data_IF_671407859186
#
_entry.id   IF_671407859186
#
_cell.length_a   1.000
_cell.length_b   1.000
_cell.length_c   1.000
_cell.angle_alpha   90.00
_cell.angle_beta   90.00
_cell.angle_gamma   90.00
#
_symmetry.space_group_name_H-M   'P 1'
#
loop_
_entity.id
_entity.type
_entity.pdbx_description
1 polymer ?
#
# COMPACT_ATOMS: atom_id res chain seq x y z
N UNK A 1 15.07 17.09 10.79
CA UNK A 1 15.39 17.28 12.58
C UNK A 1 16.56 18.31 12.52
N UNK A 2 16.70 18.83 13.75
CA UNK A 2 17.51 19.91 14.19
C UNK A 2 19.01 19.60 14.65
N UNK A 3 19.59 18.54 14.24
CA UNK A 3 20.55 17.96 14.74
C UNK A 3 21.64 17.61 13.56
N UNK A 4 20.96 16.73 12.40
CA UNK A 4 21.26 16.36 11.75
C UNK A 4 20.55 15.74 10.54
N UNK A 5 19.53 16.25 10.22
CA UNK A 5 18.20 16.11 9.62
C UNK A 5 18.58 16.78 8.33
N UNK A 6 17.11 16.94 7.36
CA UNK A 6 17.74 18.13 6.24
C UNK A 6 17.92 19.32 6.45
N UNK A 7 16.52 20.07 7.82
CA UNK A 7 16.89 21.51 7.82
C UNK A 7 18.35 21.56 8.34
N UNK A 8 19.05 21.34 9.13
CA UNK A 8 20.44 21.19 9.50
C UNK A 8 21.42 20.99 8.42
N UNK A 9 21.18 20.46 7.18
CA UNK A 9 22.26 20.19 5.92
C UNK A 9 21.77 21.74 5.26
N UNK A 10 20.63 22.00 4.90
CA UNK A 10 20.21 23.33 4.36
C UNK A 10 21.00 24.42 5.10
N UNK A 11 20.28 24.52 6.55
CA UNK A 11 21.37 26.29 7.42
C UNK A 11 22.49 25.79 7.33
N UNK A 12 23.77 24.89 7.09
CA UNK A 12 24.72 24.41 7.02
C UNK A 12 25.92 25.28 5.58
N UNK A 13 24.30 24.92 4.33
CA UNK A 13 24.92 25.15 3.45
C UNK A 13 24.80 26.97 2.78
N UNK A 14 23.34 27.34 3.89
CA UNK A 14 23.25 28.91 3.81
C UNK A 14 22.07 29.40 5.18
N UNK A 15 22.85 29.92 5.90
CA UNK A 15 22.13 30.10 6.93
C UNK A 15 20.71 31.36 7.44
N UNK A 16 20.53 31.55 6.10
CA UNK A 16 19.42 32.61 6.01
C UNK A 16 18.09 31.65 5.65
N UNK A 17 18.44 30.72 4.65
CA UNK A 17 17.80 29.84 4.07
C UNK A 17 16.50 29.19 5.41
N UNK A 18 15.13 29.51 4.68
CA UNK A 18 14.25 28.94 5.44
C UNK A 18 13.91 27.69 5.20
N UNK A 19 13.61 26.66 5.77
CA UNK A 19 13.23 25.42 5.80
C UNK A 19 11.81 25.14 6.89
N UNK A 20 10.51 24.84 5.76
CA UNK A 20 9.30 24.49 5.41
C UNK A 20 9.14 22.91 5.55
N UNK A 21 8.65 22.13 6.81
CA UNK A 21 8.40 20.81 6.56
C UNK A 21 7.08 20.77 5.37
N UNK A 22 6.72 19.71 4.16
CA UNK A 22 5.80 19.10 4.08
C UNK A 22 4.97 18.86 4.60
N UNK A 23 3.69 19.22 4.74
CA UNK A 23 2.52 19.08 5.89
C UNK A 23 1.66 18.09 4.99
N UNK A 24 1.84 17.41 4.25
CA UNK A 24 1.39 16.52 3.09
C UNK A 24 2.09 15.40 3.60
N UNK A 25 3.61 15.39 3.60
CA UNK A 25 4.63 14.20 4.21
C UNK A 25 4.02 13.88 5.78
N UNK A 26 4.17 15.31 6.95
CA UNK A 26 4.15 14.64 8.21
C UNK A 26 2.69 14.54 8.36
N UNK A 27 1.59 14.44 7.67
CA UNK A 27 0.40 13.72 7.73
C UNK A 27 0.36 12.28 7.34
N UNK A 28 1.20 11.84 6.34
CA UNK A 28 1.21 10.20 6.02
C UNK A 28 1.99 9.70 7.06
N UNK A 29 3.27 10.42 7.66
CA UNK A 29 4.02 9.48 8.64
C UNK A 29 2.97 9.36 10.01
N UNK A 30 2.03 10.75 10.25
CA UNK A 30 1.29 10.18 11.38
C UNK A 30 -0.06 9.40 11.05
N UNK A 31 -0.18 8.99 9.76
CA UNK A 31 -1.22 8.23 9.31
C UNK A 31 -0.49 6.56 9.55
N UNK A 32 0.75 6.68 8.84
CA UNK A 32 1.63 5.53 9.19
C UNK A 32 1.98 5.22 10.56
N UNK A 33 2.11 6.02 11.23
CA UNK A 33 2.76 5.45 12.72
C UNK A 33 1.04 5.09 13.51
N UNK A 34 0.42 5.51 13.15
CA UNK A 34 -1.10 5.23 14.11
C UNK A 34 -1.36 4.30 13.14
N UNK A 35 -1.19 3.66 12.01
CA UNK A 35 -1.60 2.49 11.62
C UNK A 35 -0.33 1.25 12.18
N UNK A 36 0.60 1.46 12.40
CA UNK A 36 1.66 0.41 12.74
C UNK A 36 1.61 0.34 14.36
N UNK A 37 1.41 1.05 15.08
CA UNK A 37 1.32 1.33 16.70
C UNK A 37 0.33 0.27 17.09
N UNK A 38 -0.93 -0.37 16.25
CA UNK A 38 -1.79 -0.75 16.63
C UNK A 38 -1.72 -2.32 16.17
N UNK A 39 -1.57 -3.42 16.62
CA UNK A 39 -1.23 -4.41 16.07
C UNK A 39 -2.50 -5.26 15.11
N UNK A 40 -3.61 -4.59 15.42
CA UNK A 40 -4.87 -4.53 13.87
C UNK A 40 -4.18 -4.15 12.90
N UNK A 41 -3.94 -3.16 12.69
CA UNK A 41 -3.81 -2.19 11.69
C UNK A 41 -2.41 -2.49 11.17
N UNK A 42 -1.25 -2.67 12.00
CA UNK A 42 -0.13 -3.78 11.44
C UNK A 42 -0.64 -4.96 10.85
N UNK A 43 -1.50 -5.94 11.56
CA UNK A 43 -2.04 -7.43 10.70
C UNK A 43 -2.90 -6.61 9.21
N UNK A 44 -3.02 -6.06 9.72
CA UNK A 44 -4.08 -5.25 7.76
C UNK A 44 -3.00 -5.47 7.08
N UNK A 45 -2.11 -4.75 7.15
CA UNK A 45 -1.13 -3.99 6.25
C UNK A 45 -0.16 -5.08 5.80
N UNK A 46 -0.21 -6.06 6.71
CA UNK A 46 0.95 -7.25 6.32
C UNK A 46 -0.14 -8.15 5.32
N UNK A 47 -1.34 -8.73 5.50
CA UNK A 47 -2.41 -9.11 5.33
C UNK A 47 -2.25 -8.82 3.66
N UNK A 48 -2.60 -7.24 3.52
CA UNK A 48 -2.61 -6.79 2.19
C UNK A 48 -1.43 -6.59 1.47
N UNK A 49 -0.76 -6.58 1.82
CA UNK A 49 1.01 -6.83 1.27
C UNK A 49 0.84 -7.96 0.88
N UNK A 50 0.92 -9.32 1.45
CA UNK A 50 0.46 -10.62 1.07
C UNK A 50 -0.10 -10.57 -0.02
N UNK A 51 -0.92 -10.76 0.02
CA UNK A 51 -1.99 -10.51 -0.94
C UNK A 51 -2.05 -9.68 -2.04
N UNK A 52 -0.95 -8.48 -2.27
CA UNK A 52 -0.59 -8.27 -3.42
C UNK A 52 0.93 -8.92 -4.13
N UNK A 53 1.73 -9.39 -3.20
CA UNK A 53 2.60 -10.22 -3.31
C UNK A 53 2.46 -11.48 -4.31
N UNK A 54 1.34 -12.22 -3.53
CA UNK A 54 0.50 -13.44 -4.23
C UNK A 54 0.37 -13.27 -5.54
N UNK A 55 -0.71 -12.64 -5.77
CA UNK A 55 -1.13 -11.94 -7.07
C UNK A 55 -0.13 -11.82 -7.97
N UNK A 56 0.56 -11.13 -7.58
CA UNK A 56 1.78 -10.22 -8.50
C UNK A 56 2.93 -11.19 -8.89
N UNK A 57 3.04 -12.67 -7.98
CA UNK A 57 4.26 -13.38 -7.80
C UNK A 57 3.90 -14.28 -9.54
N UNK A 58 2.75 -14.21 -9.83
CA UNK A 58 1.67 -15.06 -11.27
C UNK A 58 1.32 -14.08 -12.01
N UNK A 59 1.40 -14.82 -13.27
CA UNK A 59 0.57 -13.88 -14.44
C UNK A 59 -0.56 -13.99 -14.39
N UNK A 60 -0.87 -15.69 -13.89
CA UNK A 60 -2.13 -16.15 -14.21
C UNK A 60 -3.29 -15.98 -12.75
N UNK A 61 -2.43 -15.43 -11.71
CA UNK A 61 -3.02 -15.10 -10.49
C UNK A 61 -3.40 -13.79 -10.60
N UNK A 62 -2.66 -12.74 -11.42
CA UNK A 62 -3.03 -11.56 -11.54
C UNK A 62 -4.43 -11.53 -12.68
N UNK A 63 -4.07 -12.54 -13.61
CA UNK A 63 -5.51 -12.19 -14.85
C UNK A 63 -6.77 -12.83 -14.31
N UNK A 64 -6.33 -14.05 -13.26
CA UNK A 64 -7.62 -14.26 -12.58
C UNK A 64 -8.70 -13.16 -11.49
N UNK A 65 -7.29 -12.47 -11.27
CA UNK A 65 -8.29 -11.15 -10.04
C UNK A 65 -8.39 -9.56 -11.40
N UNK A 66 -7.44 -9.66 -11.85
CA UNK A 66 -8.25 -8.41 -12.87
C UNK A 66 -9.70 -8.65 -13.92
N UNK A 67 -9.75 -10.39 -14.34
CA UNK A 67 -10.96 -10.28 -14.97
C UNK A 67 -12.00 -10.15 -13.56
N UNK A 68 -11.81 -10.60 -12.08
CA UNK A 68 -12.92 -10.43 -11.43
C UNK A 68 -13.52 -9.13 -10.83
N UNK A 69 -12.17 -8.04 -10.79
CA UNK A 69 -12.14 -6.63 -10.70
C UNK A 69 -12.63 -6.15 -11.53
N UNK A 70 -12.56 -6.23 -13.09
CA UNK A 70 -13.02 -5.40 -13.82
C UNK A 70 -15.23 -5.50 -14.18
N UNK A 71 -15.25 -6.64 -13.17
CA UNK A 71 -16.90 -6.63 -13.09
C UNK A 71 -17.60 -5.90 -12.33
N UNK A 72 -17.02 -4.66 -11.29
CA UNK A 72 -16.96 -3.64 -10.53
C UNK A 72 -16.56 -2.28 -11.15
N UNK A 73 -17.58 -1.51 -11.37
CA UNK A 73 -17.39 0.03 -11.84
C UNK A 73 -16.38 0.45 -10.26
N UNK A 74 -15.43 1.49 -11.11
CA UNK A 74 -14.64 2.04 -10.36
C UNK A 74 -13.94 1.18 -9.32
N UNK A 75 -13.79 -0.15 -9.77
CA UNK A 75 -12.73 -1.20 -8.87
C UNK A 75 -11.07 -0.48 -9.49
N UNK A 76 -10.26 -0.80 -8.42
CA UNK A 76 -8.78 -1.05 -8.34
C UNK A 76 -7.99 -1.95 -8.39
N UNK A 77 -7.01 -2.16 -9.10
CA UNK A 77 -6.21 -3.30 -8.80
C UNK A 77 -5.53 -3.29 -7.53
N UNK A 78 -5.14 -4.29 -6.69
CA UNK A 78 -4.28 -4.53 -5.79
C UNK A 78 -3.15 -3.42 -5.74
N UNK A 79 -2.72 -2.38 -4.70
CA UNK A 79 -1.71 -1.66 -4.65
C UNK A 79 -0.49 -2.51 -3.44
N UNK A 80 0.76 -2.37 -3.92
CA UNK A 80 1.62 -2.33 -3.16
C UNK A 80 1.81 -1.50 -2.05
N UNK A 81 2.39 -2.02 -1.11
CA UNK A 81 2.59 -0.81 0.12
C UNK A 81 4.30 -0.81 0.23
N UNK A 82 4.28 0.17 -0.73
CA UNK A 82 5.29 1.33 -0.63
C UNK A 82 5.54 2.24 0.46
N UNK A 83 6.57 1.98 1.10
CA UNK A 83 6.77 2.62 2.31
C UNK A 83 7.59 4.38 1.86
N UNK A 84 8.08 4.12 0.53
CA UNK A 84 8.61 5.37 0.30
C UNK A 84 7.58 6.47 -0.72
N UNK A 85 6.52 5.95 -1.40
CA UNK A 85 5.49 6.56 -1.72
C UNK A 85 4.36 6.85 -1.03
N UNK A 86 4.23 8.06 -0.54
CA UNK A 86 3.29 8.88 0.34
C UNK A 86 1.91 8.96 0.18
N UNK A 87 1.03 8.00 -0.89
CA UNK A 87 -0.31 7.48 -1.01
C UNK A 87 -0.74 6.22 -0.90
N UNK A 88 0.36 5.42 -0.73
CA UNK A 88 0.55 4.13 -1.31
C UNK A 88 -0.26 3.17 -0.05
N UNK A 89 -0.40 3.62 0.98
CA UNK A 89 -1.52 3.33 2.19
C UNK A 89 -2.81 3.70 1.84
N UNK A 90 -3.22 4.52 1.41
CA UNK A 90 -4.49 4.95 1.10
C UNK A 90 -4.94 4.05 -0.18
N UNK A 91 -3.82 3.93 -1.16
CA UNK A 91 -4.24 3.34 -2.66
C UNK A 91 -4.79 2.04 -1.74
N UNK A 92 -4.00 1.05 -1.32
CA UNK A 92 -4.16 0.06 -0.71
C UNK A 92 -5.19 -0.19 -0.05
N UNK A 93 -5.48 0.69 0.66
CA UNK A 93 -7.21 0.67 1.46
C UNK A 93 -8.02 0.95 0.64
N UNK A 94 -8.20 1.82 -0.36
CA UNK A 94 -9.32 1.88 -1.34
C UNK A 94 -9.06 1.00 -1.93
N UNK A 95 -8.40 0.17 -2.65
CA UNK A 95 -8.53 -1.01 -3.58
C UNK A 95 -9.08 -2.18 -2.67
N UNK A 96 -8.76 -2.39 -1.69
CA UNK A 96 -9.22 -3.22 -0.56
C UNK A 96 -10.89 -2.97 -0.57
N UNK A 97 -11.32 -1.92 0.12
CA UNK A 97 -12.76 -1.73 0.21
C UNK A 97 -13.15 -1.85 -1.38
N UNK A 98 -12.87 -1.43 -2.17
CA UNK A 98 -13.45 -1.52 -3.48
C UNK A 98 -13.83 -2.75 -3.77
N UNK A 99 -12.77 -3.54 -3.96
CA UNK A 99 -12.49 -5.09 -4.35
C UNK A 99 -12.60 -5.80 -3.76
N UNK A 100 -12.93 -6.06 -2.41
CA UNK A 100 -12.80 -6.78 -1.48
C UNK A 100 -13.42 -8.38 -1.77
N UNK A 101 -15.06 -8.11 -2.12
CA UNK A 101 -16.10 -9.11 -2.67
C UNK A 101 -15.30 -10.18 -3.46
N UNK A 102 -14.62 -9.24 -5.03
CA UNK A 102 -14.39 -9.69 -5.85
C UNK A 102 -12.26 -10.47 -5.48
N UNK A 103 -12.28 -9.89 -4.76
CA UNK A 103 -10.64 -10.33 -4.25
C UNK A 103 -10.70 -12.14 -3.88
N UNK A 104 -11.79 -11.98 -2.96
CA UNK A 104 -12.45 -13.55 -2.43
C UNK A 104 -12.87 -14.39 -3.35
N UNK A 105 -13.72 -13.76 -3.73
CA UNK A 105 -13.67 -15.02 -5.66
C UNK A 105 -12.39 -15.06 -6.20
N UNK A 106 -11.45 -14.52 -6.70
CA UNK A 106 -10.51 -14.63 -7.47
C UNK A 106 -9.86 -15.70 -6.41
N UNK A 107 -9.54 -15.54 -5.25
CA UNK A 107 -8.82 -16.22 -4.04
C UNK A 107 -9.17 -17.78 -4.24
N UNK A 108 -10.52 -17.83 -4.22
CA UNK A 108 -11.71 -19.39 -4.52
C UNK A 108 -11.60 -19.97 -5.62
N UNK A 109 -11.44 -19.13 -6.54
CA UNK A 109 -11.08 -20.21 -8.02
C UNK A 109 -9.49 -19.89 -8.26
N UNK A 110 -8.83 -19.58 -7.71
CA UNK A 110 -7.59 -20.16 -7.81
C UNK A 110 -7.17 -21.43 -6.40
N UNK A 111 -8.11 -21.54 -5.35
CA UNK A 111 -7.52 -22.68 -4.82
C UNK A 111 -8.37 -24.03 -4.60
N UNK A 112 -9.53 -23.65 -5.75
CA UNK A 112 -10.15 -24.70 -6.32
C UNK A 112 -9.31 -24.90 -7.78
N UNK A 113 -9.02 -24.77 -8.88
CA UNK A 113 -7.94 -25.07 -9.53
C UNK A 113 -6.61 -25.59 -9.47
N UNK A 114 -7.40 -27.15 -9.54
CA UNK A 114 -6.13 -28.27 -9.63
C UNK A 114 -4.85 -28.03 -10.45
N UNK A 115 -4.67 -27.15 -11.44
CA UNK A 115 -3.28 -26.56 -12.51
C UNK A 115 -2.73 -25.72 -11.49
N UNK A 116 -3.13 -25.24 -10.43
CA UNK A 116 -2.41 -24.38 -9.98
C UNK A 116 -1.23 -24.95 -8.99
N UNK A 117 -0.25 -25.12 -8.59
CA UNK A 117 0.92 -25.57 -7.98
C UNK A 117 0.75 -24.79 -6.65
N UNK A 118 0.71 -25.19 -5.62
CA UNK A 118 0.72 -25.35 -4.27
C UNK A 118 1.87 -23.94 -3.83
#
# INVERSE_FOLDING_TARGET
>A
GIYNGLQSRIKKSSSTAEFVPCSAHSLNLVGTFAAEETSVGNRFFMITQGLYTFFSGSTSHWKILENELNSIPNSTLLKNLCPTRWLSRYFVCKSIKNGYKKIVVALQNISEDVSQRP
#
